data_IF_041691110516
#
_entry.id   IF_041691110516
#
_cell.length_a   1.000
_cell.length_b   1.000
_cell.length_c   1.000
_cell.angle_alpha   90.00
_cell.angle_beta   90.00
_cell.angle_gamma   90.00
#
_symmetry.space_group_name_H-M   'P 1'
#
loop_
_entity.id
_entity.type
_entity.pdbx_description
1 polymer ?
#
# COMPACT_ATOMS: atom_id res chain seq x y z
N UNK A 1 22.88 -22.44 16.90
CA UNK A 1 21.73 -21.41 17.50
C UNK A 1 20.70 -21.91 17.88
N UNK A 2 19.99 -21.41 18.88
CA UNK A 2 18.66 -22.25 19.80
C UNK A 2 17.75 -21.32 18.44
N UNK A 3 16.79 -22.30 18.35
CA UNK A 3 15.42 -21.87 17.90
C UNK A 3 14.42 -21.52 18.62
N UNK A 4 14.48 -20.12 17.96
CA UNK A 4 13.00 -19.34 18.99
C UNK A 4 11.86 -19.58 18.81
N UNK A 5 11.12 -19.74 19.67
CA UNK A 5 9.94 -20.29 19.83
C UNK A 5 8.80 -19.69 18.72
N UNK A 6 7.57 -20.22 18.30
CA UNK A 6 7.04 -19.78 17.29
C UNK A 6 6.33 -18.35 18.01
N UNK A 7 5.93 -18.01 19.16
CA UNK A 7 5.50 -17.31 19.80
C UNK A 7 6.68 -16.05 20.14
N UNK A 8 7.80 -15.82 20.27
CA UNK A 8 8.60 -15.25 20.12
C UNK A 8 9.76 -14.63 18.83
N UNK A 9 8.87 -15.40 17.90
CA UNK A 9 8.87 -15.22 16.50
C UNK A 9 7.91 -14.01 16.24
N UNK A 10 6.43 -14.37 16.63
CA UNK A 10 5.02 -14.00 16.35
C UNK A 10 5.11 -12.24 17.12
N UNK A 11 6.02 -12.23 17.74
CA UNK A 11 5.82 -10.99 18.80
C UNK A 11 6.35 -10.07 18.50
N UNK A 12 8.19 -10.79 17.48
CA UNK A 12 9.11 -9.91 16.78
C UNK A 12 8.42 -9.61 15.78
N UNK A 13 7.57 -10.58 14.70
CA UNK A 13 6.87 -10.35 13.78
C UNK A 13 6.32 -8.82 13.91
N UNK A 14 5.37 -8.71 14.87
CA UNK A 14 4.46 -8.03 15.54
C UNK A 14 5.01 -6.60 15.65
N UNK A 15 6.57 -6.28 16.45
CA UNK A 15 6.64 -5.78 16.35
C UNK A 15 7.59 -4.68 15.43
N UNK A 16 7.94 -5.46 14.46
CA UNK A 16 8.41 -4.94 13.29
C UNK A 16 7.51 -4.45 12.19
N UNK A 17 6.18 -5.00 12.15
CA UNK A 17 5.55 -5.14 11.44
C UNK A 17 5.14 -3.39 11.78
N UNK A 18 4.44 -3.03 13.32
CA UNK A 18 4.41 -1.78 13.94
C UNK A 18 5.16 -0.72 13.33
N UNK A 19 6.42 -1.01 13.19
CA UNK A 19 7.30 0.23 12.76
C UNK A 19 7.43 0.67 11.71
N UNK A 20 7.64 -0.67 10.89
CA UNK A 20 7.15 -0.76 9.49
C UNK A 20 5.97 0.47 8.95
N UNK A 21 4.45 -0.15 9.68
CA UNK A 21 3.61 0.61 9.48
C UNK A 21 3.67 2.01 10.27
N UNK A 22 4.61 2.82 10.89
CA UNK A 22 4.54 3.80 11.52
C UNK A 22 5.72 4.77 10.74
N UNK A 23 6.31 4.35 10.32
CA UNK A 23 7.54 5.28 8.73
C UNK A 23 6.49 5.31 7.86
N UNK A 24 5.66 4.56 7.28
CA UNK A 24 4.90 4.42 6.44
C UNK A 24 3.76 5.54 6.44
N UNK A 25 3.14 5.78 7.76
CA UNK A 25 1.83 6.18 7.94
C UNK A 25 2.95 8.17 8.06
N UNK A 26 3.84 8.46 8.84
CA UNK A 26 4.52 9.51 8.70
C UNK A 26 5.51 10.05 7.87
N UNK A 27 5.76 8.91 7.12
CA UNK A 27 6.75 9.51 5.97
C UNK A 27 6.44 9.30 4.81
N UNK A 28 6.52 7.69 4.18
CA UNK A 28 6.16 7.28 2.89
C UNK A 28 6.70 5.57 2.56
N UNK A 29 6.22 5.06 1.53
CA UNK A 29 6.71 3.73 1.08
C UNK A 29 8.13 3.77 0.95
N UNK A 30 8.70 4.60 0.24
CA UNK A 30 10.49 4.57 0.12
C UNK A 30 11.33 4.89 1.34
N UNK A 31 10.56 5.28 2.18
CA UNK A 31 11.43 5.36 3.67
C UNK A 31 11.67 3.96 4.04
N UNK A 32 10.82 2.73 3.80
CA UNK A 32 10.96 1.66 4.07
C UNK A 32 11.95 0.95 3.39
N UNK A 33 13.09 1.28 4.01
CA UNK A 33 14.53 0.04 3.56
C UNK A 33 14.77 -0.61 4.60
N UNK A 34 15.73 -1.65 4.03
CA UNK A 34 16.38 -2.54 4.94
C UNK A 34 17.50 -2.30 6.37
N UNK A 35 17.75 -0.94 5.55
CA UNK A 35 19.08 -0.38 6.11
C UNK A 35 18.08 0.40 7.18
N UNK A 36 16.87 1.11 7.36
CA UNK A 36 16.43 1.96 7.82
C UNK A 36 15.97 1.17 8.90
N UNK A 37 15.01 0.11 8.73
CA UNK A 37 14.21 -0.69 9.72
C UNK A 37 15.67 -1.36 10.70
N UNK A 38 16.76 -1.77 9.85
CA UNK A 38 17.65 -2.34 10.78
C UNK A 38 18.50 -1.53 11.93
N UNK A 39 18.62 0.13 11.36
CA UNK A 39 18.59 0.72 12.85
C UNK A 39 17.48 1.30 13.49
N UNK A 40 16.89 1.24 12.89
CA UNK A 40 15.29 1.48 13.85
C UNK A 40 15.50 0.73 15.04
N UNK A 41 14.96 -0.47 14.58
CA UNK A 41 14.98 -1.70 15.61
C UNK A 41 16.00 -2.57 16.14
N UNK A 42 17.64 -1.81 15.93
CA UNK A 42 18.83 -2.48 16.49
C UNK A 42 18.88 -4.00 16.03
N UNK A 43 18.52 -3.98 14.76
CA UNK A 43 18.56 -5.48 14.49
C UNK A 43 19.77 -5.75 13.30
N UNK A 44 20.08 -6.95 12.55
CA UNK A 44 20.53 -7.10 11.51
C UNK A 44 19.88 -6.80 10.45
N UNK A 45 20.00 -6.83 8.80
CA UNK A 45 19.90 -6.77 7.61
C UNK A 45 19.27 -8.04 7.50
N UNK A 46 20.64 -8.91 7.67
CA UNK A 46 20.45 -10.68 7.50
C UNK A 46 18.83 -10.80 8.54
N UNK A 47 18.59 -10.59 9.64
CA UNK A 47 17.57 -11.02 10.65
C UNK A 47 16.18 -10.16 10.29
N UNK A 48 16.42 -9.30 9.78
CA UNK A 48 15.08 -8.53 9.08
C UNK A 48 14.79 -9.55 7.51
N UNK A 49 15.84 -10.21 6.79
CA UNK A 49 15.05 -11.10 5.32
C UNK A 49 14.83 -12.07 5.78
N UNK A 50 15.06 -12.50 7.30
CA UNK A 50 14.26 -13.76 7.63
C UNK A 50 12.93 -13.45 7.88
N UNK A 51 12.38 -12.34 7.94
CA UNK A 51 10.75 -12.37 8.28
C UNK A 51 10.63 -11.51 6.91
N UNK A 52 11.17 -11.10 6.26
CA UNK A 52 10.83 -10.42 5.01
C UNK A 52 11.95 -10.37 4.07
N UNK A 53 12.09 -12.07 2.70
CA UNK A 53 12.90 -11.92 2.35
C UNK A 53 13.15 -10.85 0.75
N UNK A 54 12.13 -10.00 0.89
CA UNK A 54 11.94 -9.01 -0.07
C UNK A 54 11.78 -7.65 0.69
N UNK A 55 11.41 -6.54 -0.13
CA UNK A 55 11.53 -5.05 0.40
C UNK A 55 9.99 -5.48 0.28
N UNK A 56 9.35 -6.04 -0.97
CA UNK A 56 7.69 -6.36 -0.92
C UNK A 56 7.28 -7.23 -0.22
N UNK A 57 7.55 -7.57 0.68
CA UNK A 57 7.18 -8.33 1.83
C UNK A 57 6.88 -7.54 2.71
N UNK A 58 7.18 -6.40 3.23
CA UNK A 58 6.65 -5.29 3.88
C UNK A 58 5.34 -4.57 3.54
N UNK A 59 4.44 -4.93 2.76
CA UNK A 59 3.36 -4.67 2.13
C UNK A 59 2.89 -5.60 3.24
N UNK A 60 3.21 -7.12 3.79
CA UNK A 60 2.35 -7.96 4.88
C UNK A 60 2.19 -7.26 6.10
N UNK A 61 3.05 -6.31 6.70
CA UNK A 61 2.97 -5.19 7.50
C UNK A 61 1.82 -4.45 7.95
N UNK A 62 0.80 -3.82 6.00
CA UNK A 62 0.45 -2.63 6.24
C UNK A 62 -1.12 -3.85 5.73
N UNK A 63 -1.14 -4.81 5.54
CA UNK A 63 -1.92 -5.83 5.05
C UNK A 63 -3.12 -5.66 6.30
N UNK A 64 -4.58 -5.50 5.50
CA UNK A 64 -5.75 -4.92 6.58
C UNK A 64 -5.85 -3.50 7.19
N UNK A 65 -4.66 -3.05 7.16
CA UNK A 65 -4.97 -1.79 7.61
C UNK A 65 -4.79 -0.78 6.72
N UNK A 66 -3.94 -0.52 5.51
CA UNK A 66 -4.45 0.82 4.38
C UNK A 66 -5.64 0.52 4.01
N UNK A 67 -5.88 -0.66 3.59
CA UNK A 67 -7.21 -0.38 2.54
C UNK A 67 -8.35 0.64 3.57
N UNK A 68 -8.84 0.83 4.91
CA UNK A 68 -9.45 1.12 5.21
C UNK A 68 -9.29 3.26 5.10
N UNK A 69 -7.83 3.13 5.29
CA UNK A 69 -7.51 4.75 4.68
C UNK A 69 -7.57 5.09 3.17
N UNK A 70 -7.65 3.98 2.38
CA UNK A 70 -8.28 4.49 0.54
C UNK A 70 -9.91 4.59 1.10
N UNK A 71 -10.77 3.33 1.86
CA UNK A 71 -12.17 3.29 1.02
C UNK A 71 -12.95 4.39 2.04
N UNK A 72 -11.83 5.30 2.60
CA UNK A 72 -12.81 6.36 3.98
C UNK A 72 -12.72 7.02 2.77
N UNK A 73 -11.83 7.77 1.91
CA UNK A 73 -11.14 9.16 0.91
C UNK A 73 -12.34 9.11 -0.24
N UNK A 74 -12.95 7.69 -0.66
CA UNK A 74 -13.33 7.47 -2.07
C UNK A 74 -14.60 7.66 -1.59
N UNK A 75 -15.66 8.20 -2.61
CA UNK A 75 -17.04 8.39 -2.88
C UNK A 75 -17.25 6.90 -4.26
N UNK A 76 -17.74 5.72 -3.76
CA UNK A 76 -18.23 5.14 -4.87
C UNK A 76 -20.04 5.68 -5.60
N UNK A 77 -20.43 6.39 -5.44
CA UNK A 77 -21.78 6.90 -5.56
C UNK A 77 -21.63 6.59 -6.81
N UNK A 78 -20.82 7.42 -8.21
CA UNK A 78 -20.90 7.26 -9.13
C UNK A 78 -19.15 7.62 -9.89
N UNK A 79 -19.36 6.78 -11.24
CA UNK A 79 -17.45 7.31 -11.81
C UNK A 79 -17.15 8.67 -11.76
N UNK A 80 -17.72 9.78 -11.50
CA UNK A 80 -17.80 10.64 -11.66
C UNK A 80 -16.68 11.37 -10.44
N UNK A 81 -18.05 11.09 -9.27
CA UNK A 81 -17.48 11.16 -7.69
C UNK A 81 -16.55 10.42 -7.36
N UNK A 82 -16.29 9.11 -7.72
CA UNK A 82 -15.28 8.27 -7.78
C UNK A 82 -13.62 9.33 -8.09
N UNK A 83 -14.04 9.45 -9.27
CA UNK A 83 -12.24 10.33 -9.81
C UNK A 83 -12.19 11.71 -8.91
N UNK A 84 -13.23 12.37 -8.92
CA UNK A 84 -13.07 13.58 -8.27
C UNK A 84 -12.95 13.36 -6.73
N UNK A 85 -13.04 12.57 -5.62
CA UNK A 85 -12.83 12.04 -4.44
C UNK A 85 -11.02 11.57 -4.46
N UNK A 86 -11.29 10.45 -5.29
CA UNK A 86 -9.44 9.69 -5.86
C UNK A 86 -8.09 11.38 -5.86
N UNK A 87 -8.76 12.24 -6.50
CA UNK A 87 -7.94 13.00 -7.24
C UNK A 87 -7.69 14.38 -5.77
N UNK A 88 -8.94 14.62 -4.84
CA UNK A 88 -8.92 15.36 -4.06
C UNK A 88 -8.09 14.75 -2.76
N UNK A 89 -8.45 13.26 -2.59
CA UNK A 89 -7.85 12.32 -1.69
C UNK A 89 -5.82 12.69 -1.81
N UNK A 90 -6.13 12.30 -3.20
CA UNK A 90 -4.32 12.20 -3.69
C UNK A 90 -3.42 13.66 -3.68
N UNK A 91 -3.86 15.08 -3.68
CA UNK A 91 -3.37 16.08 -2.99
C UNK A 91 -3.64 16.86 -1.80
N UNK A 92 -4.63 16.11 -1.25
CA UNK A 92 -4.81 16.34 0.21
C UNK A 92 -4.88 15.48 1.34
N UNK A 93 -4.56 14.45 1.45
CA UNK A 93 -4.27 12.95 1.93
C UNK A 93 -2.80 12.67 2.26
N UNK A 94 -1.64 12.93 2.49
CA UNK A 94 -0.86 12.30 2.56
C UNK A 94 -0.27 10.36 2.59
N UNK A 95 -1.66 10.31 3.29
CA UNK A 95 -1.80 8.74 3.87
C UNK A 95 -2.44 7.53 2.21
N UNK A 96 -3.18 8.28 2.23
CA UNK A 96 -3.60 8.15 1.08
C UNK A 96 -2.68 8.16 -0.48
N UNK A 97 -1.98 8.83 -0.48
CA UNK A 97 -1.16 9.25 -1.63
C UNK A 97 0.05 8.76 -1.76
N UNK A 98 0.88 8.44 -0.08
CA UNK A 98 1.48 7.00 0.38
C UNK A 98 0.99 6.03 -0.45
N UNK A 99 -0.17 5.05 0.01
CA UNK A 99 -1.16 4.28 -0.43
C UNK A 99 -0.72 3.68 -1.55
N UNK A 100 -1.76 4.78 -2.68
CA UNK A 100 -1.84 4.84 -4.18
C UNK A 100 -0.25 4.56 -4.84
N UNK A 101 0.97 5.22 -4.39
CA UNK A 101 2.25 5.16 -5.01
C UNK A 101 2.53 3.63 -4.35
N UNK A 102 2.82 3.17 -3.18
CA UNK A 102 2.79 1.85 -2.71
C UNK A 102 2.23 1.34 -3.93
N UNK A 103 0.69 1.03 -3.99
CA UNK A 103 -0.05 0.37 -5.07
C UNK A 103 1.08 0.37 -5.94
N UNK A 104 1.08 1.22 -6.58
CA UNK A 104 1.45 1.36 -8.64
C UNK A 104 3.07 0.90 -8.45
N UNK A 105 4.06 1.16 -7.43
CA UNK A 105 5.08 0.44 -7.50
C UNK A 105 5.00 -1.20 -7.10
N UNK A 106 4.14 -1.63 -6.52
CA UNK A 106 3.57 -2.61 -6.40
C UNK A 106 3.08 -3.66 -7.49
N UNK A 107 2.38 -2.97 -8.28
CA UNK A 107 1.74 -3.37 -9.59
C UNK A 107 3.20 -3.32 -10.82
N UNK A 108 3.98 -2.60 -10.71
CA UNK A 108 4.76 -2.11 -11.72
C UNK A 108 6.37 -2.92 -10.97
N UNK A 109 6.69 -3.96 -10.24
CA UNK A 109 7.41 -5.13 -9.66
C UNK A 109 7.66 -6.10 -10.56
N UNK A 110 8.65 -7.14 -10.88
CA UNK A 110 8.66 -8.16 -11.51
C UNK A 110 7.56 -9.56 -10.43
N UNK A 111 7.14 -8.73 -9.58
CA UNK A 111 7.08 -10.09 -8.31
C UNK A 111 5.92 -9.15 -7.78
N UNK A 112 4.80 -9.18 -8.12
CA UNK A 112 3.41 -7.87 -7.42
C UNK A 112 3.30 -8.86 -6.24
N UNK A 113 2.79 -8.34 -4.86
CA UNK A 113 2.47 -9.02 -3.74
C UNK A 113 1.12 -9.50 -4.50
N UNK A 114 0.71 -10.72 -3.70
CA UNK A 114 -1.07 -10.90 -4.22
C UNK A 114 -2.22 -10.18 -3.51
N UNK A 115 -1.67 -9.40 -2.30
CA UNK A 115 -2.92 -8.96 -1.87
C UNK A 115 -2.71 -7.32 -2.62
N UNK A 116 -2.02 -6.71 -3.61
CA UNK A 116 -1.80 -5.91 -4.31
C UNK A 116 -3.05 -5.98 -5.23
N UNK A 117 -3.39 -7.38 -6.01
CA UNK A 117 -4.22 -7.65 -6.85
C UNK A 117 -5.39 -7.69 -6.14
N UNK A 118 -5.58 -8.18 -4.62
CA UNK A 118 -6.78 -8.49 -4.48
C UNK A 118 -7.32 -7.27 -3.89
N UNK A 119 -6.34 -5.92 -4.22
CA UNK A 119 -6.95 -4.67 -3.19
C UNK A 119 -7.75 -4.42 -4.89
N UNK A 120 -6.91 -4.38 -5.84
CA UNK A 120 -7.60 -3.91 -7.47
C UNK A 120 -8.39 -3.93 -7.20
N UNK A 121 -8.95 -5.62 -7.39
CA UNK A 121 -10.31 -6.40 -7.33
C UNK A 121 -11.57 -5.79 -6.83
N UNK A 122 -10.62 -5.54 -5.32
CA UNK A 122 -11.87 -5.02 -4.88
C UNK A 122 -12.64 -3.74 -5.45
N UNK A 123 -11.87 -2.84 -5.49
CA UNK A 123 -11.72 -1.26 -5.84
C UNK A 123 -13.09 -1.71 -7.40
N UNK A 124 -12.53 -2.49 -8.24
CA UNK A 124 -13.58 -2.85 -9.45
C UNK A 124 -14.56 -3.05 -9.01
N UNK A 125 -14.68 -4.08 -8.16
CA UNK A 125 -15.70 -5.22 -7.60
C UNK A 125 -16.62 -3.86 -6.99
N UNK A 126 -16.50 -2.62 -6.43
CA UNK A 126 -17.15 -1.47 -5.45
C UNK A 126 -17.52 -0.45 -6.62
N UNK A 127 -16.69 -0.29 -7.70
CA UNK A 127 -17.25 0.83 -8.89
C UNK A 127 -18.11 -0.15 -9.71
N UNK A 128 -18.03 -1.41 -10.00
CA UNK A 128 -19.44 -2.33 -11.24
C UNK A 128 -20.99 -2.16 -10.15
N UNK A 129 -20.61 -2.10 -8.78
CA UNK A 129 -21.78 -1.57 -8.15
C UNK A 129 -22.87 -0.59 -8.74
N UNK A 130 -22.17 0.49 -9.09
CA UNK A 130 -22.95 2.02 -9.32
C UNK A 130 -22.38 2.22 -11.27
N UNK A 131 -21.50 1.42 -11.96
CA UNK A 131 -21.46 1.77 -12.99
C UNK A 131 -21.39 0.11 -13.86
N UNK A 132 -21.22 0.32 -15.26
CA UNK A 132 -21.11 -0.80 -16.25
C UNK A 132 -19.45 -1.75 -16.16
N UNK A 133 -19.01 -2.58 -16.44
CA UNK A 133 -17.53 -3.39 -16.23
C UNK A 133 -16.69 -2.78 -16.85
N UNK A 134 -17.30 -1.81 -18.09
CA UNK A 134 -16.51 -1.06 -19.20
C UNK A 134 -16.15 0.40 -18.16
N UNK A 135 -17.41 0.75 -17.77
CA UNK A 135 -17.17 2.35 -17.37
C UNK A 135 -16.35 2.02 -16.22
N UNK A 136 -16.68 0.83 -15.16
CA UNK A 136 -15.99 0.95 -14.24
C UNK A 136 -13.99 0.54 -14.24
N UNK A 137 -13.91 -0.10 -15.05
CA UNK A 137 -12.34 -0.27 -15.79
C UNK A 137 -11.79 0.89 -16.31
N UNK A 138 -12.55 1.95 -17.29
CA UNK A 138 -12.03 3.05 -17.57
C UNK A 138 -12.15 3.97 -16.43
N UNK A 139 -12.67 4.10 -15.18
CA UNK A 139 -13.06 5.10 -14.24
C UNK A 139 -11.76 4.28 -13.04
N UNK A 140 -10.70 3.62 -13.11
CA UNK A 140 -10.09 2.95 -12.78
C UNK A 140 -8.57 3.18 -13.53
N UNK A 141 -8.69 2.98 -14.73
CA UNK A 141 -7.41 3.48 -15.44
C UNK A 141 -7.34 4.93 -15.00
N UNK A 142 -8.56 6.08 -15.70
CA UNK A 142 -8.26 7.20 -15.25
C UNK A 142 -7.06 7.83 -13.46
N UNK A 143 -8.27 6.83 -12.76
CA UNK A 143 -7.87 7.30 -11.73
C UNK A 143 -6.14 7.21 -11.22
N UNK A 144 -5.86 5.55 -12.18
CA UNK A 144 -4.55 5.29 -11.74
C UNK A 144 -3.81 6.08 -12.75
N UNK A 145 -3.67 6.78 -13.62
CA UNK A 145 -3.23 7.45 -14.71
C UNK A 145 -3.23 8.93 -14.22
N UNK A 146 -4.19 9.39 -13.47
CA UNK A 146 -3.76 10.54 -12.89
C UNK A 146 -2.92 10.64 -11.55
N UNK A 147 -3.03 9.45 -11.06
CA UNK A 147 -1.97 9.40 -10.08
C UNK A 147 -0.52 9.41 -10.48
N UNK A 148 -0.23 8.47 -11.36
CA UNK A 148 1.25 9.13 -12.01
C UNK A 148 1.78 10.02 -12.62
N UNK A 149 0.33 10.61 -13.35
CA UNK A 149 1.16 12.38 -13.69
C UNK A 149 1.25 12.96 -12.85
N UNK A 150 0.15 13.18 -11.28
CA UNK A 150 0.76 14.29 -10.29
C UNK A 150 1.90 13.90 -9.42
N UNK A 151 2.25 12.48 -9.75
CA UNK A 151 3.54 12.22 -8.74
C UNK A 151 5.05 12.62 -9.50
N UNK A 152 4.72 13.24 -10.94
CA UNK A 152 5.93 13.26 -11.67
C UNK A 152 5.80 14.75 -11.97
N UNK A 153 5.15 15.11 -11.32
CA UNK A 153 4.64 16.68 -11.06
C UNK A 153 4.25 17.71 -12.75
N UNK A 154 3.94 16.49 -13.36
CA UNK A 154 3.04 17.03 -15.00
C UNK A 154 1.43 17.37 -14.34
N UNK A 155 0.71 17.51 -12.93
CA UNK A 155 -0.35 18.18 -12.77
C UNK A 155 -0.34 18.07 -11.34
#
# INVERSE_FOLDING_TARGET
>A
MAKISSEERARRKQMYDAVILNIFMTESWEAITYDRLARELTISKSTLQRYYPSRMHFVTALQGKVMPIVARNLDFSSSQLFISSWESALRNDLHFRNVVRMFIDNLMSRSPHPSTQGAMMRLLDQLQTVTSDEDAHKTLKIALGTSVLSFNNFL
#
